data_IF_270549354618
#
_entry.id   IF_270549354618
#
_cell.length_a   1.000
_cell.length_b   1.000
_cell.length_c   1.000
_cell.angle_alpha   90.00
_cell.angle_beta   90.00
_cell.angle_gamma   90.00
#
_symmetry.space_group_name_H-M   'P 1'
#
loop_
_entity.id
_entity.type
_entity.pdbx_description
1 polymer ?
#
# COMPACT_ATOMS: atom_id res chain seq x y z
N UNK A 1 -12.69 2.54 -4.29
CA UNK A 1 -12.23 1.15 -5.51
C UNK A 1 -11.21 1.05 -6.44
N UNK A 2 -10.66 2.51 -7.02
CA UNK A 2 -9.63 2.50 -7.93
C UNK A 2 -8.31 1.83 -7.30
N UNK A 3 -8.06 2.11 -6.26
CA UNK A 3 -6.70 1.61 -5.52
C UNK A 3 -6.67 -0.25 -5.30
N UNK A 4 -7.09 -0.34 -4.51
CA UNK A 4 -7.86 -1.61 -4.13
C UNK A 4 -7.25 -2.30 -5.80
N UNK A 5 -7.61 -2.19 -6.83
CA UNK A 5 -7.77 -2.87 -8.10
C UNK A 5 -6.14 -2.21 -8.80
N UNK A 6 -5.53 -1.62 -8.77
CA UNK A 6 -4.31 -1.01 -9.09
C UNK A 6 -3.29 -1.95 -8.40
N UNK A 7 -3.65 -2.31 -7.49
CA UNK A 7 -2.64 -2.55 -5.82
C UNK A 7 -3.02 -4.37 -6.28
N UNK A 8 -3.96 -4.45 -6.96
CA UNK A 8 -4.39 -5.92 -6.67
C UNK A 8 -4.76 -6.75 -5.60
N UNK A 9 -5.48 -5.68 -4.62
CA UNK A 9 -5.79 -6.45 -3.21
C UNK A 9 -7.05 -5.88 -3.14
N UNK A 10 -7.63 -6.92 -2.19
CA UNK A 10 -8.84 -7.09 -1.70
C UNK A 10 -9.08 -5.56 -1.20
N UNK A 11 -10.55 -5.61 -1.31
CA UNK A 11 -11.19 -3.92 -0.47
C UNK A 11 -10.59 -3.99 0.97
N UNK A 12 -10.59 -4.99 1.76
CA UNK A 12 -10.96 -5.10 2.82
C UNK A 12 -9.05 -4.87 3.58
N UNK A 13 -8.03 -5.02 2.51
CA UNK A 13 -7.07 -5.01 2.72
C UNK A 13 -6.42 -4.01 2.63
N UNK A 14 -7.06 -3.41 2.05
CA UNK A 14 -6.95 -1.54 1.92
C UNK A 14 -7.87 -1.02 3.57
N UNK A 15 -8.92 -1.38 3.37
CA UNK A 15 -9.41 -0.81 5.17
C UNK A 15 -9.07 -1.12 6.46
N UNK A 16 -7.86 -2.27 6.10
CA UNK A 16 -7.31 -2.87 7.34
C UNK A 16 -5.45 -2.16 7.50
N UNK A 17 -4.95 -1.61 6.14
CA UNK A 17 -4.28 -1.03 6.12
C UNK A 17 -4.26 0.62 6.56
N UNK A 18 -6.17 1.06 6.23
CA UNK A 18 -6.18 2.26 6.46
C UNK A 18 -6.69 2.44 8.02
N UNK A 19 -7.22 1.18 8.13
CA UNK A 19 -7.53 0.99 10.13
C UNK A 19 -5.93 0.80 10.82
N UNK A 20 -4.98 0.93 9.97
CA UNK A 20 -3.62 0.31 11.49
C UNK A 20 -3.41 -1.01 11.51
N UNK A 21 -4.16 -1.46 11.39
CA UNK A 21 -4.40 -3.27 11.55
C UNK A 21 -4.00 -4.45 11.36
N UNK A 22 -3.39 -3.90 9.87
CA UNK A 22 -2.43 -4.55 9.11
C UNK A 22 -1.24 -3.89 8.53
N UNK A 23 0.00 -4.19 8.59
CA UNK A 23 0.69 -3.51 8.11
C UNK A 23 0.99 -4.90 6.71
N UNK A 24 1.18 -3.77 5.84
CA UNK A 24 1.32 -4.38 4.11
C UNK A 24 2.88 -5.20 4.37
N UNK A 25 2.92 -6.34 3.62
CA UNK A 25 4.34 -7.08 3.14
C UNK A 25 4.95 -6.11 2.62
N UNK A 26 6.24 -6.22 2.63
CA UNK A 26 7.66 -5.61 1.24
C UNK A 26 6.83 -5.49 -0.07
N UNK A 27 6.17 -6.38 -0.44
CA UNK A 27 5.70 -6.30 -2.19
C UNK A 27 4.87 -5.80 -2.29
N UNK A 28 4.10 -5.98 -1.59
CA UNK A 28 2.46 -5.04 -0.88
C UNK A 28 2.83 -3.54 -0.70
N UNK A 29 3.69 -2.92 -0.40
CA UNK A 29 4.37 -1.68 -0.29
C UNK A 29 5.27 -1.30 -1.48
N UNK A 30 5.59 -2.31 -1.87
CA UNK A 30 6.48 -1.27 -2.79
C UNK A 30 5.08 -1.52 -4.58
N UNK A 31 4.27 -2.46 -4.22
CA UNK A 31 3.10 -2.04 -5.30
C UNK A 31 2.11 -0.84 -4.73
N UNK A 32 2.16 -0.42 -4.13
CA UNK A 32 1.10 0.75 -3.94
C UNK A 32 2.73 2.10 -3.83
N UNK A 33 3.70 2.02 -3.51
CA UNK A 33 4.67 3.22 -4.03
C UNK A 33 4.86 3.48 -5.32
N UNK A 34 5.00 2.27 -5.95
CA UNK A 34 4.77 2.55 -7.76
C UNK A 34 3.51 2.90 -8.21
N UNK A 35 2.62 2.78 -7.53
CA UNK A 35 0.87 3.29 -8.07
C UNK A 35 1.34 4.43 -7.79
N UNK A 36 2.13 5.24 -6.78
CA UNK A 36 2.04 6.65 -6.05
C UNK A 36 3.08 7.28 -6.46
N UNK A 37 4.22 6.52 -7.07
CA UNK A 37 5.01 7.09 -7.42
C UNK A 37 5.98 7.68 -6.28
N UNK A 38 6.02 7.15 -5.14
CA UNK A 38 6.48 7.31 -3.77
C UNK A 38 7.75 6.99 -3.54
N UNK A 39 8.31 6.57 -2.96
CA UNK A 39 9.15 5.81 -2.22
C UNK A 39 8.44 5.32 -1.32
N UNK A 40 8.77 3.92 -0.89
CA UNK A 40 8.50 2.86 0.56
C UNK A 40 8.79 3.78 1.94
N UNK A 41 9.78 4.11 2.01
CA UNK A 41 10.40 4.24 2.87
C UNK A 41 11.14 5.83 2.24
N UNK A 42 11.09 6.98 3.17
CA UNK A 42 11.61 8.13 3.36
C UNK A 42 12.92 8.57 3.68
N UNK A 43 13.96 8.07 3.85
CA UNK A 43 14.95 8.26 4.20
C UNK A 43 14.87 10.26 4.27
N UNK A 44 14.73 11.06 5.04
CA UNK A 44 15.09 12.13 5.31
C UNK A 44 16.42 11.98 5.90
N UNK A 45 17.94 11.93 5.30
CA UNK A 45 18.87 12.75 5.85
C UNK A 45 19.01 13.97 6.10
#
# INVERSE_FOLDING_TARGET
MALAKAVEVSRQTIVAIEGKDYYPSIVLALKIAEYFNKPVMKFSV
#
